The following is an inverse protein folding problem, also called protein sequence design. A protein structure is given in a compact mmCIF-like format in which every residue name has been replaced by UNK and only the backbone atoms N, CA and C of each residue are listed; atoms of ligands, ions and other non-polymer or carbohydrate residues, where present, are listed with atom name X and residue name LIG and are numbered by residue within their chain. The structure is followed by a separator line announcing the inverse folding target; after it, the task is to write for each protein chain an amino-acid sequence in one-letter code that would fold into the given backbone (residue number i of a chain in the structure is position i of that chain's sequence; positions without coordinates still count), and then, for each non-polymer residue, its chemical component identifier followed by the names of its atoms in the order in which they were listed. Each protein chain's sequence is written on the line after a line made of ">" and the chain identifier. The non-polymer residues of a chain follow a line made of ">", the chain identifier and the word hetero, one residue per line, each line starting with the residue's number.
data_IF_549325025632
#
_entry.id   IF_549325025632
#
_cell.length_a   1.000
_cell.length_b   1.000
_cell.length_c   1.000
_cell.angle_alpha   90.00
_cell.angle_beta   90.00
_cell.angle_gamma   90.00
#
_symmetry.space_group_name_H-M   'P 1'
#
loop_
_entity.id
_entity.type
_entity.pdbx_description
1 polymer ?
#
# COMPACT_ATOMS: atom_id res chain seq x y z
N UNK A 1 23.68 14.40 -26.00
CA UNK A 1 23.56 13.67 -24.80
C UNK A 1 22.47 14.29 -23.48
N UNK A 2 20.69 13.71 -23.77
CA UNK A 2 20.07 14.51 -22.70
C UNK A 2 19.78 13.88 -21.80
N UNK A 3 20.22 14.05 -20.60
CA UNK A 3 20.17 13.95 -19.51
C UNK A 3 18.43 13.43 -19.03
N UNK A 4 18.63 12.13 -18.61
CA UNK A 4 17.46 11.23 -18.42
C UNK A 4 16.92 11.97 -16.93
N UNK A 5 15.95 12.61 -17.04
CA UNK A 5 15.38 12.75 -15.03
C UNK A 5 15.22 11.51 -15.04
N UNK A 6 15.81 10.91 -13.82
CA UNK A 6 15.32 9.85 -13.12
C UNK A 6 14.05 10.60 -12.37
N UNK A 7 13.10 10.72 -12.16
CA UNK A 7 11.92 10.99 -11.46
C UNK A 7 11.91 9.71 -10.51
N UNK A 8 11.55 10.08 -9.02
CA UNK A 8 11.91 8.87 -8.15
C UNK A 8 10.84 7.60 -8.59
N UNK A 9 11.26 7.17 -8.55
CA UNK A 9 11.50 5.18 -8.85
C UNK A 9 10.05 4.90 -8.35
N UNK A 10 9.83 5.53 -6.89
CA UNK A 10 8.49 4.89 -6.02
C UNK A 10 7.89 6.53 -5.41
N UNK A 11 6.69 6.48 -5.02
CA UNK A 11 5.84 7.63 -4.62
C UNK A 11 5.01 7.06 -3.38
N UNK A 12 5.19 7.41 -2.39
CA UNK A 12 4.03 6.83 -1.70
C UNK A 12 2.40 7.65 -1.40
N UNK A 13 1.65 6.95 -1.53
CA UNK A 13 -0.21 7.50 -1.56
C UNK A 13 -0.99 6.90 -0.88
N UNK A 14 -1.87 7.54 -0.93
CA UNK A 14 -2.77 7.16 -0.04
C UNK A 14 -3.61 5.58 -0.83
N UNK A 15 -3.72 4.89 -0.16
CA UNK A 15 -4.62 3.50 -0.49
C UNK A 15 -5.97 3.46 -0.71
N UNK A 16 -6.64 3.50 -2.16
CA UNK A 16 -8.11 3.24 -2.89
C UNK A 16 -8.33 2.17 -2.76
N UNK A 17 -9.75 2.06 -2.99
CA UNK A 17 -10.48 0.59 -3.38
C UNK A 17 -9.76 0.15 -4.62
N UNK A 18 -9.17 0.90 -5.88
CA UNK A 18 -9.40 0.43 -6.69
C UNK A 18 -7.50 -0.09 -6.58
N UNK A 19 -6.76 -0.09 -5.36
CA UNK A 19 -5.77 -0.84 -5.52
C UNK A 19 -5.88 -2.26 -4.94
N UNK A 20 -6.93 -2.41 -4.64
CA UNK A 20 -7.36 -3.76 -3.87
C UNK A 20 -6.66 -4.91 -4.69
N UNK A 21 -7.05 -4.90 -5.79
CA UNK A 21 -6.73 -6.10 -6.91
C UNK A 21 -5.00 -6.22 -6.27
N UNK A 22 -3.94 -5.35 -6.88
CA UNK A 22 -2.33 -5.28 -6.64
C UNK A 22 -2.40 -5.15 -5.10
N UNK A 23 -2.92 -4.90 -3.89
CA UNK A 23 -2.64 -4.96 -2.22
C UNK A 23 -2.94 -6.76 -2.46
N UNK A 24 -4.10 -7.56 -2.72
CA UNK A 24 -4.42 -8.99 -2.42
C UNK A 24 -3.40 -9.55 -3.06
N UNK A 25 -2.68 -9.37 -4.24
CA UNK A 25 -1.69 -10.28 -4.80
C UNK A 25 -0.24 -9.90 -3.97
N UNK A 26 0.08 -9.05 -3.64
CA UNK A 26 1.17 -8.71 -2.70
C UNK A 26 0.96 -9.55 -1.44
N UNK A 27 -0.30 -9.27 -0.90
CA UNK A 27 -0.32 -10.00 0.76
C UNK A 27 -0.08 -11.53 0.62
N UNK A 28 -1.53 -12.15 -0.86
CA UNK A 28 -1.24 -13.78 -0.56
C UNK A 28 0.42 -13.87 -1.04
N UNK A 29 1.42 -13.09 -1.89
CA UNK A 29 2.90 -13.71 -1.67
C UNK A 29 3.57 -13.17 -0.35
N UNK A 30 3.29 -12.51 0.08
CA UNK A 30 4.52 -12.09 1.62
C UNK A 30 3.45 -12.85 2.80
N UNK A 31 1.89 -13.69 2.33
CA UNK A 31 1.69 -14.42 4.10
C UNK A 31 1.03 -15.73 3.78
N UNK A 32 1.64 -16.46 4.57
CA UNK A 32 0.69 -17.87 4.52
C UNK A 32 -0.46 -17.49 5.03
N UNK A 33 -1.21 -16.89 6.04
CA UNK A 33 -2.81 -16.61 6.28
C UNK A 33 -3.18 -15.01 5.93
N UNK A 34 -3.15 -15.04 4.68
CA UNK A 34 -3.67 -13.45 4.07
C UNK A 34 -4.74 -13.43 4.45
N UNK A 35 -4.81 -11.98 4.58
CA UNK A 35 -5.67 -10.71 5.05
C UNK A 35 -6.71 -11.34 3.79
N UNK A 36 -7.97 -11.02 4.28
CA UNK A 36 -9.49 -11.41 2.99
C UNK A 36 -9.36 -9.66 2.58
N UNK A 37 -10.17 -9.56 1.11
CA UNK A 37 -10.76 -8.40 0.77
C UNK A 37 -11.62 -7.44 1.33
N UNK A 38 -12.18 -8.26 2.60
CA UNK A 38 -13.55 -7.66 3.38
C UNK A 38 -12.71 -6.76 4.61
N UNK A 39 -11.63 -7.51 4.93
CA UNK A 39 -10.76 -6.91 6.00
C UNK A 39 -9.91 -5.27 5.83
N UNK A 40 -9.40 -5.44 4.37
CA UNK A 40 -8.51 -3.90 3.89
C UNK A 40 -9.75 -3.19 3.34
N UNK A 41 -10.93 -3.50 3.00
CA UNK A 41 -12.59 -2.47 2.69
C UNK A 41 -12.69 -1.98 4.18
N UNK A 42 -12.60 -2.75 5.31
CA UNK A 42 -12.82 -2.31 6.75
C UNK A 42 -11.87 -1.43 7.45
N UNK A 43 -10.66 -1.70 7.03
CA UNK A 43 -9.56 -0.27 7.38
C UNK A 43 -9.78 1.00 6.76
N UNK A 44 -10.11 1.22 4.97
CA UNK A 44 -10.07 1.68 4.09
C UNK A 44 -11.36 2.38 4.79
N UNK A 45 -12.81 2.17 5.66
CA UNK A 45 -14.01 2.84 5.98
C UNK A 45 -13.51 3.49 7.69
N UNK A 46 -12.21 2.99 8.31
CA UNK A 46 -12.11 3.65 9.55
C UNK A 46 -11.49 4.80 9.39
N UNK A 47 -11.75 6.83 9.49
CA UNK A 47 -11.31 7.33 9.78
C UNK A 47 -9.86 7.71 10.18
N UNK A 48 -9.39 6.57 11.45
CA UNK A 48 -8.00 7.06 12.01
C UNK A 48 -7.15 5.85 11.43
N UNK A 49 -7.44 4.85 10.53
CA UNK A 49 -6.57 4.25 9.83
C UNK A 49 -5.92 4.77 8.99
N UNK A 50 -4.59 4.91 8.84
CA UNK A 50 -3.81 4.81 7.96
C UNK A 50 -3.21 3.35 6.71
N UNK A 51 -3.82 4.11 5.81
CA UNK A 51 -3.62 2.89 4.63
C UNK A 51 -2.81 4.09 3.62
N UNK A 52 -1.87 2.86 3.45
CA UNK A 52 -0.80 3.25 2.24
C UNK A 52 -0.62 2.60 1.98
N UNK A 53 0.21 2.96 0.14
CA UNK A 53 1.13 2.21 -0.66
C UNK A 53 2.11 3.01 -0.76
N UNK A 54 2.87 1.94 -1.43
CA UNK A 54 4.12 2.77 -2.18
C UNK A 54 3.57 2.04 -3.69
N UNK A 55 3.78 3.46 -4.84
CA UNK A 55 3.76 3.07 -6.19
C UNK A 55 5.14 2.77 -6.88
N UNK A 56 5.39 2.21 -7.42
CA UNK A 56 6.50 2.40 -8.60
C UNK A 56 5.94 2.40 -10.06
N UNK A 57 7.15 3.30 -10.59
CA UNK A 57 6.98 3.81 -11.87
C UNK A 57 7.62 2.44 -12.91
N UNK A 58 6.69 1.22 -13.44
CA UNK A 58 7.36 0.30 -13.93
C UNK A 58 7.07 0.56 -15.68
N UNK A 59 7.77 1.19 -16.84
CA UNK A 59 7.08 0.75 -18.01
C UNK A 59 6.07 1.76 -18.65
N UNK A 60 6.60 3.00 -17.75
CA UNK A 60 5.60 4.03 -18.11
C UNK A 60 4.06 3.63 -17.30
N UNK A 61 3.98 2.69 -16.51
CA UNK A 61 2.51 2.62 -15.13
C UNK A 61 3.14 2.59 -13.83
N UNK A 62 2.11 2.93 -13.52
CA UNK A 62 1.86 2.92 -12.25
C UNK A 62 1.73 1.92 -11.47
N UNK A 63 2.40 0.95 -10.87
CA UNK A 63 1.81 -0.19 -9.88
C UNK A 63 2.36 0.22 -8.42
N UNK A 64 1.39 -0.77 -7.53
CA UNK A 64 1.44 -0.79 -6.15
C UNK A 64 2.51 -1.74 -6.15
N UNK A 65 3.23 -1.69 -5.07
CA UNK A 65 4.75 -1.91 -4.52
C UNK A 65 4.90 -2.60 -3.34
N UNK A 66 4.17 -2.09 -2.52
CA UNK A 66 3.99 -2.29 -1.21
C UNK A 66 2.92 -1.73 -0.48
N UNK A 67 2.39 -2.35 0.54
CA UNK A 67 1.17 -1.50 1.50
C UNK A 67 1.78 -1.35 3.09
N UNK A 68 1.17 -0.58 3.23
CA UNK A 68 0.97 -0.41 5.21
C UNK A 68 -0.34 -0.09 5.77
N UNK A 69 -0.67 -0.36 6.33
CA UNK A 69 -1.72 -0.54 7.73
C UNK A 69 -1.38 -0.17 9.48
N UNK A 70 -1.72 0.63 9.50
CA UNK A 70 -1.38 1.37 10.80
C UNK A 70 -2.81 2.28 11.43
N UNK A 71 -2.89 2.02 12.77
CA UNK A 71 -3.93 3.42 13.85
C UNK A 71 -2.35 4.02 14.26
N UNK A 72 -3.10 5.29 14.61
CA UNK A 72 -2.46 6.04 15.81
C UNK A 72 -3.50 6.59 16.62
N UNK A 73 -2.88 6.05 17.87
CA UNK A 73 -4.42 6.19 19.18
C UNK A 73 -3.33 6.57 20.29
N UNK A 74 -3.85 7.65 20.57
CA UNK A 74 -2.66 8.47 21.60
C UNK A 74 -1.34 8.92 21.16
N UNK A 75 -0.38 8.60 22.04
CA UNK A 75 1.45 8.59 21.53
C UNK A 75 1.50 7.56 21.18
N UNK A 76 0.78 5.80 20.67
CA UNK A 76 1.39 4.61 19.85
C UNK A 76 0.84 4.52 18.84
N UNK A 77 1.45 3.43 17.79
CA UNK A 77 1.49 3.36 16.34
C UNK A 77 1.15 1.94 16.78
N UNK A 78 -0.31 1.87 16.74
CA UNK A 78 -0.67 -0.04 16.16
C UNK A 78 -0.72 -0.41 14.81
N UNK A 79 0.44 -0.88 14.67
CA UNK A 79 0.88 -1.89 13.08
C UNK A 79 0.14 -3.05 13.13
N UNK A 80 -0.67 -2.78 12.02
CA UNK A 80 -1.68 -3.87 11.84
C UNK A 80 -1.09 -5.24 10.65
N UNK A 81 -0.69 -4.35 9.50
CA UNK A 81 -0.26 -4.99 8.17
C UNK A 81 0.55 -4.14 7.98
N UNK A 82 1.77 -5.31 7.00
CA UNK A 82 3.02 -4.21 6.00
C UNK A 82 3.94 -5.66 5.50
N UNK A 83 3.20 -5.24 3.70
CA UNK A 83 4.13 -5.88 3.29
C UNK A 83 4.65 -5.46 1.77
N UNK A 84 5.65 -5.82 1.05
CA UNK A 84 6.06 -5.77 -0.26
C UNK A 84 6.46 -7.04 -1.20
#
# INVERSE_FOLDING_TARGET
>A
MSSEKTGPLFSVDLMKPEDLPEILAIEAASFRTPWTRGMFQDELRLPHAQCMVVRAQQAGKSQVAAYIIFWLVADEVHLHNIAV
#
